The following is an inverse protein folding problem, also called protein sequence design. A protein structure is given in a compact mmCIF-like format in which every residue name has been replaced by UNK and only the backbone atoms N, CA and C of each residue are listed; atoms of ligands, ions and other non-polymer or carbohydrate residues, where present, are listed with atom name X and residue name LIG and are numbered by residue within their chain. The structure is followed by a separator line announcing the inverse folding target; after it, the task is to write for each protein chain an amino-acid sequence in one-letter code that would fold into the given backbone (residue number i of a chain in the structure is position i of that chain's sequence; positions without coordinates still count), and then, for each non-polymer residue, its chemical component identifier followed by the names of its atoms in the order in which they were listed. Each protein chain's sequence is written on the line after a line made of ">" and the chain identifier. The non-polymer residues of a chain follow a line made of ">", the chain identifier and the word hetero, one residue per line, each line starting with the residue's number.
data_IF_153214709557
#
_entry.id   IF_153214709557
#
_cell.length_a   1.000
_cell.length_b   1.000
_cell.length_c   1.000
_cell.angle_alpha   90.00
_cell.angle_beta   90.00
_cell.angle_gamma   90.00
#
_symmetry.space_group_name_H-M   'P 1'
#
loop_
_entity.id
_entity.type
_entity.pdbx_description
1 polymer ?
#
# COMPACT_ATOMS: atom_id res chain seq x y z
N UNK A 1 20.99 6.05 -0.32
CA UNK A 1 20.39 6.13 -0.15
C UNK A 1 20.36 5.29 -0.36
N UNK A 2 20.06 5.23 -0.11
CA UNK A 2 19.71 4.47 -0.33
C UNK A 2 18.95 3.81 -0.51
N UNK A 3 19.26 3.76 -0.05
CA UNK A 3 18.42 3.22 -0.30
C UNK A 3 17.40 2.31 0.29
N UNK A 4 17.65 2.37 0.17
CA UNK A 4 16.42 1.67 0.71
C UNK A 4 16.20 1.10 -0.70
N UNK A 5 15.80 -0.28 -0.65
CA UNK A 5 15.37 -0.92 -1.27
C UNK A 5 14.06 -0.59 -1.68
N UNK A 6 13.86 0.39 -2.26
CA UNK A 6 12.84 0.85 -3.07
C UNK A 6 12.74 0.45 -4.41
N UNK A 7 11.82 -0.62 -4.60
CA UNK A 7 11.46 -1.35 -5.66
C UNK A 7 10.93 -0.66 -6.56
N UNK A 8 11.32 -1.40 -7.99
CA UNK A 8 10.50 -0.43 -8.98
C UNK A 8 9.41 -1.21 -9.39
N UNK A 9 8.90 -2.40 -8.45
CA UNK A 9 7.17 -2.80 -9.42
C UNK A 9 6.51 -1.90 -9.00
N UNK A 10 6.63 -0.66 -10.24
CA UNK A 10 5.18 -0.29 -9.32
C UNK A 10 4.67 0.51 -10.76
N UNK A 11 3.59 1.12 -10.53
CA UNK A 11 2.48 1.86 -12.03
C UNK A 11 1.83 2.86 -11.50
N UNK A 12 2.73 3.83 -10.89
CA UNK A 12 2.43 5.11 -10.28
C UNK A 12 3.00 6.61 -10.99
N UNK A 13 2.09 7.53 -11.28
CA UNK A 13 3.15 8.29 -11.35
C UNK A 13 3.84 9.09 -10.26
N UNK A 14 4.88 9.03 -10.43
CA UNK A 14 5.68 9.50 -9.60
C UNK A 14 5.39 11.34 -9.06
N UNK A 15 5.02 11.92 -10.06
CA UNK A 15 4.71 13.49 -9.50
C UNK A 15 3.22 13.59 -9.37
N UNK A 16 2.24 12.28 -9.24
CA UNK A 16 0.98 13.01 -8.96
C UNK A 16 0.98 12.75 -7.54
N UNK A 17 0.18 13.63 -6.74
CA UNK A 17 0.07 13.78 -5.25
C UNK A 17 -1.46 13.08 -5.35
N UNK A 18 -1.64 12.06 -5.06
CA UNK A 18 -2.44 11.30 -4.47
C UNK A 18 -3.76 11.58 -3.52
N UNK A 19 -5.24 11.64 -3.56
CA UNK A 19 -5.97 11.70 -2.78
C UNK A 19 -5.85 10.98 -1.47
N UNK A 20 -5.25 9.60 -1.53
CA UNK A 20 -5.17 9.02 -0.59
C UNK A 20 -3.43 8.23 -0.61
N UNK A 21 -3.29 7.34 0.06
CA UNK A 21 -2.25 5.96 0.08
C UNK A 21 -2.27 5.02 1.17
N UNK A 22 -3.02 4.14 0.74
CA UNK A 22 -3.29 2.90 1.66
C UNK A 22 -1.54 1.97 1.69
N UNK A 23 -0.97 2.04 2.68
CA UNK A 23 -0.23 1.33 3.62
C UNK A 23 -0.20 -0.17 3.71
N UNK A 24 -0.05 -0.78 3.55
CA UNK A 24 0.15 -2.55 3.96
C UNK A 24 1.62 -3.03 4.21
N UNK A 25 1.86 -3.10 5.55
CA UNK A 25 2.82 -3.73 5.91
C UNK A 25 2.39 -5.18 5.93
N UNK A 26 3.82 -6.06 5.35
CA UNK A 26 3.06 -7.82 5.32
C UNK A 26 4.48 -8.35 5.32
N UNK A 27 4.96 -9.35 6.23
CA UNK A 27 5.56 -9.78 6.24
C UNK A 27 5.00 -11.75 6.55
N UNK A 28 5.69 -12.29 5.17
CA UNK A 28 5.05 -13.53 5.12
C UNK A 28 3.71 -13.63 4.58
N UNK A 29 3.32 -13.01 3.79
CA UNK A 29 1.90 -12.84 3.62
C UNK A 29 1.59 -12.64 1.83
N UNK A 30 2.58 -13.74 1.25
CA UNK A 30 2.40 -14.20 -0.41
C UNK A 30 0.93 -14.73 -0.27
N UNK A 31 0.15 -15.88 0.31
CA UNK A 31 -0.74 -16.18 0.20
C UNK A 31 -2.44 -15.59 0.45
N UNK A 32 -1.99 -14.31 1.15
CA UNK A 32 -3.07 -13.15 1.80
C UNK A 32 -3.50 -12.20 1.20
N UNK A 33 -1.75 -11.45 0.28
CA UNK A 33 -2.24 -10.29 -0.71
C UNK A 33 -2.66 -10.37 -1.68
N UNK A 34 -3.39 -11.16 -2.03
CA UNK A 34 -4.69 -10.97 -3.26
C UNK A 34 -5.94 -10.53 -2.52
N UNK A 35 -6.19 -10.61 -1.09
CA UNK A 35 -7.19 -10.35 -0.59
C UNK A 35 -7.63 -8.74 -0.38
N UNK A 36 -6.56 -8.17 0.14
CA UNK A 36 -6.37 -6.50 -0.26
C UNK A 36 -6.18 -6.06 -1.91
N UNK A 37 -5.33 -6.37 -2.64
CA UNK A 37 -4.92 -6.01 -3.46
C UNK A 37 -6.35 -6.26 -4.71
N UNK A 38 -6.58 -7.11 -4.53
CA UNK A 38 -8.60 -7.12 -5.32
C UNK A 38 -9.20 -6.59 -5.04
N UNK A 39 -9.33 -6.53 -3.92
CA UNK A 39 -9.93 -5.39 -3.38
C UNK A 39 -9.94 -3.86 -3.62
N UNK A 40 -8.27 -3.57 -3.47
CA UNK A 40 -8.52 -2.53 -3.81
C UNK A 40 -8.31 -1.80 -5.19
N UNK A 41 -7.98 -3.17 -5.83
CA UNK A 41 -8.53 -2.84 -7.37
C UNK A 41 -9.73 -2.13 -7.74
N UNK A 42 -10.57 -2.95 -7.03
CA UNK A 42 -12.29 -2.70 -7.36
C UNK A 42 -12.95 -1.48 -6.65
N UNK A 43 -11.94 -0.69 -6.19
CA UNK A 43 -12.27 0.49 -5.85
C UNK A 43 -12.93 1.56 -6.36
N UNK A 44 -14.36 2.40 -5.65
CA UNK A 44 -15.26 3.46 -6.06
C UNK A 44 -14.47 4.44 -6.72
N UNK A 45 -13.38 4.88 -5.26
CA UNK A 45 -12.22 5.59 -5.59
C UNK A 45 -11.36 4.95 -6.17
N UNK A 46 -10.44 6.21 -7.48
CA UNK A 46 -9.28 5.67 -7.94
C UNK A 46 -8.19 6.53 -7.70
N UNK A 47 -8.40 7.43 -7.19
CA UNK A 47 -7.42 8.16 -7.22
C UNK A 47 -6.37 7.88 -5.98
N UNK A 48 -5.70 7.23 -5.59
CA UNK A 48 -4.57 6.69 -4.61
C UNK A 48 -3.59 5.50 -5.06
N UNK A 49 -2.67 5.34 -4.23
CA UNK A 49 -1.75 5.02 -4.54
C UNK A 49 -1.64 3.42 -3.12
N UNK A 50 -0.89 2.45 -3.63
CA UNK A 50 -0.63 1.39 -2.64
C UNK A 50 0.35 1.22 -2.54
N UNK A 51 1.08 1.01 -1.30
CA UNK A 51 2.27 0.58 -0.89
C UNK A 51 2.38 0.06 0.16
N UNK A 52 2.92 -1.30 -0.06
CA UNK A 52 3.03 -2.55 0.29
C UNK A 52 4.97 -2.72 0.70
N UNK A 53 5.09 -2.47 2.21
CA UNK A 53 6.29 -2.64 2.72
C UNK A 53 6.61 -4.45 2.84
N UNK A 54 7.19 -4.44 2.74
CA UNK A 54 7.66 -6.11 2.85
C UNK A 54 8.72 -6.08 4.37
N UNK A 55 8.16 -6.70 5.00
CA UNK A 55 9.55 -6.47 6.26
C UNK A 55 9.99 -7.85 6.26
N UNK A 56 11.32 -7.65 5.04
CA UNK A 56 11.49 -9.54 5.05
C UNK A 56 10.82 -9.97 4.56
N UNK A 57 11.37 -10.36 2.86
CA UNK A 57 10.62 -11.27 1.67
C UNK A 57 10.85 -13.02 2.32
N UNK A 58 9.97 -13.51 2.98
CA UNK A 58 10.53 -14.79 3.62
C UNK A 58 9.97 -16.21 2.36
N UNK A 59 8.98 -15.44 1.92
CA UNK A 59 7.47 -16.24 1.13
C UNK A 59 7.68 -15.73 -0.43
N UNK A 60 8.72 -15.07 -1.06
CA UNK A 60 8.64 -14.62 -2.22
C UNK A 60 7.09 -14.29 -2.21
N UNK A 61 6.80 -13.29 -1.77
CA UNK A 61 5.62 -12.16 -1.66
C UNK A 61 6.03 -11.23 -3.01
N UNK A 62 7.10 -10.99 -3.27
CA UNK A 62 7.75 -9.76 -3.91
C UNK A 62 7.11 -10.58 -5.30
N UNK A 63 7.04 -11.72 -5.53
CA UNK A 63 7.12 -12.13 -7.09
C UNK A 63 5.43 -11.84 -7.36
N UNK A 64 4.56 -12.00 -6.46
CA UNK A 64 2.87 -11.70 -6.30
C UNK A 64 2.47 -10.22 -6.50
N UNK A 65 3.46 -9.83 -5.80
CA UNK A 65 3.71 -8.19 -6.25
C UNK A 65 4.13 -7.96 -7.63
N UNK A 66 4.92 -8.20 -7.95
CA UNK A 66 5.32 -7.90 -9.68
C UNK A 66 4.45 -8.16 -10.03
N UNK A 67 3.55 -9.18 -10.13
CA UNK A 67 2.68 -9.86 -10.96
C UNK A 67 1.44 -8.76 -11.30
N UNK A 68 1.12 -8.27 -9.77
CA UNK A 68 -0.14 -7.29 -9.60
C UNK A 68 0.50 -6.02 -10.68
N UNK A 69 1.82 -5.57 -10.00
CA UNK A 69 2.10 -4.13 -10.91
C UNK A 69 2.05 -4.66 -12.46
N UNK A 70 2.12 -5.64 -12.83
CA UNK A 70 2.36 -5.88 -14.52
C UNK A 70 0.93 -6.09 -14.84
N UNK A 71 -0.14 -6.27 -14.34
CA UNK A 71 -1.59 -6.54 -14.34
C UNK A 71 -2.12 -5.28 -14.46
N UNK A 72 -2.12 -4.01 -13.77
CA UNK A 72 -2.51 -2.81 -14.01
C UNK A 72 -3.23 -2.80 -13.03
N UNK A 73 -4.18 -1.87 -13.20
CA UNK A 73 -5.47 -1.34 -12.19
C UNK A 73 -5.36 -0.99 -11.00
N UNK A 74 -3.69 -0.91 -10.43
CA UNK A 74 -3.50 -0.41 -9.07
C UNK A 74 -2.35 0.42 -9.44
N UNK A 75 -2.26 1.90 -8.37
CA UNK A 75 -1.22 2.40 -8.46
C UNK A 75 -0.20 2.15 -7.20
N UNK A 76 0.42 1.05 -8.04
CA UNK A 76 1.28 -0.13 -6.42
C UNK A 76 3.00 0.20 -6.55
N UNK A 77 3.10 0.42 -5.23
CA UNK A 77 5.09 0.31 -5.05
C UNK A 77 5.42 -0.33 -4.01
N UNK A 78 6.62 -1.11 -4.28
CA UNK A 78 6.72 -2.06 -3.02
C UNK A 78 8.19 -1.34 -2.29
N UNK A 79 8.27 -1.85 -0.99
CA UNK A 79 9.50 -1.31 -0.38
C UNK A 79 10.25 -3.21 0.80
N UNK A 80 10.64 -3.08 0.09
CA UNK A 80 11.47 -4.19 0.47
C UNK A 80 12.53 -3.72 1.75
N UNK A 81 12.40 -4.52 2.96
CA UNK A 81 13.62 -4.73 3.89
C UNK A 81 14.21 -5.58 3.43
N UNK A 82 15.62 -6.03 3.86
CA UNK A 82 16.67 -6.89 3.69
C UNK A 82 16.30 -7.69 5.16
N UNK A 83 16.19 -7.74 5.98
CA UNK A 83 15.90 -8.64 7.19
C UNK A 83 14.66 -7.38 7.88
N UNK A 84 13.75 -7.89 8.86
CA UNK A 84 12.86 -7.75 9.51
C UNK A 84 13.05 -6.49 10.59
N UNK A 85 12.62 -5.55 10.41
CA UNK A 85 12.90 -4.60 11.14
C UNK A 85 11.46 -3.93 12.00
N UNK A 86 10.11 -4.78 11.64
CA UNK A 86 8.61 -4.37 12.65
C UNK A 86 7.95 -3.89 11.99
N UNK A 87 6.95 -3.94 12.53
CA UNK A 87 5.55 -2.94 12.09
C UNK A 87 5.55 -2.00 11.93
N UNK A 88 5.88 -1.15 12.98
CA UNK A 88 6.23 0.42 13.04
C UNK A 88 7.27 1.15 12.10
N UNK A 89 8.53 0.27 11.93
CA UNK A 89 9.24 0.47 10.85
C UNK A 89 9.19 0.41 9.05
N UNK A 90 7.84 -0.86 9.45
CA UNK A 90 7.59 -1.02 7.87
C UNK A 90 6.20 0.26 7.51
N UNK A 91 5.51 0.72 8.71
CA UNK A 91 4.24 1.03 8.36
C UNK A 91 5.02 2.68 8.16
N UNK A 92 6.30 3.22 9.13
CA UNK A 92 7.05 4.44 8.72
C UNK A 92 8.07 4.59 7.40
N UNK A 93 8.35 3.42 6.66
CA UNK A 93 8.56 3.57 5.55
C UNK A 93 7.50 3.71 4.58
N UNK A 94 6.47 3.13 4.81
CA UNK A 94 5.57 3.33 4.04
C UNK A 94 4.69 5.16 3.50
N UNK A 95 4.92 5.66 5.30
CA UNK A 95 4.16 7.00 5.14
C UNK A 95 5.47 7.69 4.57
N UNK A 96 6.62 7.50 4.43
CA UNK A 96 7.76 8.34 3.82
C UNK A 96 7.68 8.40 2.57
N UNK A 97 7.37 7.19 1.90
CA UNK A 97 7.01 7.05 0.73
C UNK A 97 5.89 8.06 -0.22
N UNK A 98 4.94 7.76 0.59
CA UNK A 98 3.54 8.14 0.11
C UNK A 98 3.62 9.69 -0.31
N UNK A 99 3.17 9.66 -1.46
CA UNK A 99 3.18 11.39 -1.95
C UNK A 99 1.09 11.34 -1.86
N UNK A 100 0.40 11.48 -0.72
CA UNK A 100 -1.05 11.44 -0.64
C UNK A 100 -1.49 12.39 0.74
N UNK A 101 -2.60 12.97 0.31
CA UNK A 101 -3.31 13.79 1.34
C UNK A 101 -3.12 13.10 2.89
N UNK A 102 -4.00 11.73 2.56
CA UNK A 102 -4.39 11.07 3.52
C UNK A 102 -3.89 9.88 3.43
N UNK A 103 -3.36 9.12 4.87
CA UNK A 103 -2.31 8.12 5.00
C UNK A 103 -3.74 6.82 5.48
N UNK A 104 -3.67 5.57 4.86
CA UNK A 104 -4.64 5.38 5.02
C UNK A 104 -4.23 3.44 5.70
N UNK A 105 -4.15 2.96 6.88
CA UNK A 105 -3.20 1.70 6.73
C UNK A 105 -4.01 0.46 7.12
N UNK A 106 -3.73 -0.47 5.84
CA UNK A 106 -4.65 -1.53 5.47
C UNK A 106 -3.61 -3.04 5.85
N UNK A 107 -4.15 -3.99 6.70
CA UNK A 107 -3.30 -5.04 7.15
C UNK A 107 -3.39 -5.97 5.50
N UNK A 108 -2.88 -6.72 5.55
CA UNK A 108 -2.28 -7.64 4.56
C UNK A 108 -3.31 -9.08 4.70
N UNK A 109 -4.05 -9.15 5.40
CA UNK A 109 -5.38 -10.18 5.66
C UNK A 109 -6.88 -9.67 5.16
N UNK A 110 -6.63 -8.22 5.49
CA UNK A 110 -7.89 -7.66 4.90
C UNK A 110 -8.81 -7.32 3.62
N UNK A 111 -9.88 -7.37 3.45
CA UNK A 111 -10.63 -7.68 2.21
C UNK A 111 -11.55 -6.34 2.20
N UNK A 112 -10.90 -5.29 2.19
CA UNK A 112 -12.21 -3.90 2.08
C UNK A 112 -13.29 -4.15 0.92
N UNK A 113 -14.17 -3.70 1.67
CA UNK A 113 -15.06 -3.00 0.65
C UNK A 113 -15.42 -2.31 -0.74
N UNK A 114 -15.87 -2.08 -1.47
CA UNK A 114 -15.29 -1.13 -2.37
C UNK A 114 -15.72 0.10 -2.31
N UNK A 115 -16.00 0.50 -0.93
CA UNK A 115 -16.22 2.36 -0.59
C UNK A 115 -15.18 2.22 0.12
N UNK A 116 -14.13 1.35 0.74
CA UNK A 116 -13.51 1.62 1.48
C UNK A 116 -12.45 2.97 1.52
N UNK A 117 -11.79 3.25 0.32
CA UNK A 117 -11.03 4.43 0.34
C UNK A 117 -12.18 5.57 0.38
N UNK A 118 -12.70 5.78 -0.22
CA UNK A 118 -13.71 6.63 -0.55
C UNK A 118 -14.72 7.22 1.08
N UNK A 119 -14.86 6.09 2.34
CA UNK A 119 -14.96 6.31 2.82
C UNK A 119 -13.87 6.96 4.10
N UNK A 120 -12.57 6.42 3.95
CA UNK A 120 -11.95 7.01 4.36
C UNK A 120 -11.37 8.91 4.15
N UNK A 121 -11.96 8.82 3.07
CA UNK A 121 -11.49 10.27 2.42
C UNK A 121 -12.70 11.14 3.29
N UNK A 122 -14.16 10.93 2.67
CA UNK A 122 -15.26 11.16 3.93
C UNK A 122 -15.00 11.48 5.47
N UNK A 123 -14.43 10.44 5.87
CA UNK A 123 -14.11 10.75 7.49
C UNK A 123 -13.19 11.73 7.68
N UNK A 124 -12.24 12.01 6.77
CA UNK A 124 -11.03 12.26 6.97
C UNK A 124 -11.45 14.34 6.88
N UNK A 125 -12.63 14.48 5.94
CA UNK A 125 -12.76 16.05 5.59
C UNK A 125 -14.08 15.99 6.89
N UNK A 126 -14.77 15.13 6.94
CA UNK A 126 -15.62 15.64 8.31
C UNK A 126 -15.03 15.58 9.94
N UNK A 127 -13.87 14.93 10.21
CA UNK A 127 -13.48 14.80 11.14
C UNK A 127 -11.77 14.99 10.62
N UNK A 128 -11.56 16.53 10.84
CA UNK A 128 -10.39 17.08 10.77
C UNK A 128 -9.41 16.57 11.64
N UNK A 129 -8.16 15.85 11.48
CA UNK A 129 -7.48 15.10 12.39
C UNK A 129 -7.36 13.50 12.39
N UNK A 130 -9.13 12.86 11.81
CA UNK A 130 -9.13 11.78 12.21
C UNK A 130 -8.58 10.66 10.87
N UNK A 131 -7.82 9.70 11.33
CA UNK A 131 -7.16 8.86 10.58
C UNK A 131 -7.83 7.11 11.03
N UNK A 132 -7.98 7.24 9.80
CA UNK A 132 -8.63 5.28 9.79
C UNK A 132 -7.76 4.33 9.69
#
# INVERSE_FOLDING_TARGET
>A
MTHLTHHEAHSHNADHYYKAAVIIPSRGGAHLLHYPLEALRAQTEKDFQVIVVLDGDIDNSEAVLKKYAAEGGLNLSTIIFPENRGRVAALNAGHRAANAKVLIRCDDDLQPDEHYVANHLRLHQEYDGVIG
#
